data_IF_359576842164
#
_entry.id   IF_359576842164
#
_cell.length_a   1.000
_cell.length_b   1.000
_cell.length_c   1.000
_cell.angle_alpha   90.00
_cell.angle_beta   90.00
_cell.angle_gamma   90.00
#
_symmetry.space_group_name_H-M   'P 1'
#
loop_
_entity.id
_entity.type
_entity.pdbx_description
1 polymer ?
#
# COMPACT_ATOMS: atom_id res chain seq x y z
N UNK A 1 -2.04 16.66 -0.25
CA UNK A 1 -1.59 16.58 -1.17
C UNK A 1 -1.13 15.46 -0.86
N UNK A 2 -1.92 13.93 -1.85
CA UNK A 2 -1.76 12.29 -1.64
C UNK A 2 -1.17 11.78 -2.74
N UNK A 3 -0.01 11.10 -2.74
CA UNK A 3 0.81 10.27 -3.09
C UNK A 3 0.78 9.16 -3.17
N UNK A 4 0.38 7.96 -4.01
CA UNK A 4 0.30 6.48 -4.08
C UNK A 4 1.35 5.82 -4.93
N UNK A 5 1.93 4.90 -4.94
CA UNK A 5 2.93 3.84 -5.14
C UNK A 5 2.28 2.24 -5.13
N UNK A 6 2.38 2.54 -6.38
CA UNK A 6 2.05 0.71 -6.34
C UNK A 6 2.74 0.31 -7.78
N UNK A 7 2.86 -1.30 -8.10
CA UNK A 7 3.90 -1.74 -8.74
C UNK A 7 3.84 -3.21 -8.71
N UNK A 8 4.41 -3.86 -8.94
CA UNK A 8 4.79 -5.57 -8.34
C UNK A 8 5.61 -5.76 -7.43
N UNK A 9 5.33 -7.07 -6.58
CA UNK A 9 6.06 -7.01 -5.30
C UNK A 9 7.51 -7.48 -6.04
N UNK A 10 8.32 -6.76 -4.94
CA UNK A 10 10.16 -6.89 -5.00
C UNK A 10 10.53 -5.74 -5.97
N UNK A 11 9.86 -4.80 -6.09
CA UNK A 11 10.12 -3.56 -7.34
C UNK A 11 10.53 -2.47 -6.12
N UNK A 12 10.58 -2.66 -5.06
CA UNK A 12 11.52 -1.14 -4.46
C UNK A 12 10.67 -0.19 -3.97
N UNK A 13 9.18 -0.30 -3.52
CA UNK A 13 7.82 0.31 -3.59
C UNK A 13 8.47 1.04 -1.90
N UNK A 14 8.44 0.45 -1.69
CA UNK A 14 8.77 0.91 0.58
C UNK A 14 10.67 1.88 0.39
N UNK A 15 11.05 1.40 -0.16
CA UNK A 15 12.59 1.86 -0.89
C UNK A 15 12.75 3.01 -1.24
N UNK A 16 11.79 3.45 -2.23
CA UNK A 16 11.01 4.32 -2.77
C UNK A 16 10.66 5.45 -2.50
N UNK A 17 9.76 4.98 -1.74
CA UNK A 17 8.76 5.80 -0.90
C UNK A 17 9.68 6.22 0.20
N UNK A 18 11.00 5.68 0.84
CA UNK A 18 11.70 6.15 2.40
C UNK A 18 12.89 6.97 1.76
N UNK A 19 13.36 6.86 0.44
CA UNK A 19 13.71 8.00 -0.16
C UNK A 19 13.58 9.49 -0.05
N UNK A 20 12.04 8.95 -1.26
CA UNK A 20 11.59 10.28 -1.27
C UNK A 20 10.52 10.91 0.30
N UNK A 21 10.44 10.09 0.79
CA UNK A 21 10.04 10.86 1.83
C UNK A 21 10.80 11.66 2.95
N UNK A 22 12.51 11.02 3.01
CA UNK A 22 13.36 11.89 3.45
C UNK A 22 14.11 12.52 2.65
N UNK A 23 14.02 13.08 1.21
CA UNK A 23 14.63 14.00 0.45
C UNK A 23 13.55 15.14 0.45
N UNK A 24 12.05 14.48 0.55
CA UNK A 24 10.78 16.21 0.51
C UNK A 24 11.13 16.56 1.71
N UNK A 25 11.50 15.62 3.20
CA UNK A 25 12.20 16.46 4.63
C UNK A 25 13.09 17.70 4.59
N UNK A 26 14.13 16.94 3.85
CA UNK A 26 15.47 17.78 3.74
C UNK A 26 15.43 18.98 2.89
N UNK A 27 14.34 18.86 2.06
CA UNK A 27 13.80 20.24 1.51
C UNK A 27 12.63 21.05 1.44
N UNK A 28 12.72 20.48 2.86
CA UNK A 28 11.52 21.38 3.63
C UNK A 28 9.86 21.04 3.57
N UNK A 29 9.66 20.07 2.85
CA UNK A 29 8.41 19.95 2.50
C UNK A 29 7.89 19.13 4.08
N UNK A 30 6.78 19.72 4.69
CA UNK A 30 5.50 18.42 5.46
C UNK A 30 5.23 16.79 4.72
N UNK A 31 6.36 16.42 4.93
CA UNK A 31 6.06 15.26 4.06
C UNK A 31 5.92 13.90 5.18
N UNK A 32 5.26 12.84 5.40
CA UNK A 32 4.84 11.87 5.65
C UNK A 32 4.65 10.37 5.12
N UNK A 33 5.18 9.76 5.52
CA UNK A 33 5.40 8.29 4.85
C UNK A 33 4.16 7.27 5.51
N UNK A 34 3.05 6.85 5.18
CA UNK A 34 2.11 5.89 5.54
C UNK A 34 2.69 4.62 5.14
N UNK A 35 3.77 3.94 5.96
CA UNK A 35 3.62 2.57 5.28
C UNK A 35 2.20 1.45 5.28
N UNK A 36 2.39 0.84 4.36
CA UNK A 36 1.62 -0.42 4.49
C UNK A 36 2.20 -1.05 5.82
N UNK A 37 0.92 -1.91 6.43
CA UNK A 37 1.36 -2.65 7.90
C UNK A 37 2.06 -3.92 7.27
N UNK A 38 3.23 -4.09 6.94
CA UNK A 38 4.00 -5.33 7.34
C UNK A 38 4.17 -5.53 8.79
N UNK A 39 3.42 -6.87 9.42
CA UNK A 39 3.39 -6.98 11.00
C UNK A 39 5.46 -7.73 10.93
N UNK A 40 6.31 -7.75 9.78
CA UNK A 40 7.74 -8.07 10.44
C UNK A 40 8.40 -6.32 10.12
N UNK A 41 7.75 -5.72 9.96
CA UNK A 41 8.52 -4.09 10.00
C UNK A 41 8.36 -3.26 11.18
N UNK A 42 7.41 -4.16 12.21
CA UNK A 42 7.37 -3.59 13.92
C UNK A 42 7.95 -3.88 14.46
N UNK A 43 9.34 -4.54 14.59
CA UNK A 43 10.70 -5.13 15.03
C UNK A 43 11.98 -3.88 14.67
N UNK A 44 11.85 -2.95 14.34
CA UNK A 44 12.98 -1.47 14.05
C UNK A 44 12.14 -0.48 14.47
N UNK A 45 11.42 -0.05 15.43
CA UNK A 45 10.94 1.52 15.63
C UNK A 45 10.63 1.35 17.52
N UNK A 46 11.78 0.62 18.15
CA UNK A 46 11.86 1.60 19.51
C UNK A 46 12.22 3.08 19.48
N UNK A 47 11.47 4.22 19.60
CA UNK A 47 10.78 5.33 20.16
C UNK A 47 11.02 4.98 21.93
N UNK A 48 11.92 5.76 22.54
CA UNK A 48 12.03 5.39 24.27
C UNK A 48 10.99 6.11 24.64
N UNK A 49 10.07 5.02 25.29
CA UNK A 49 8.48 5.93 26.17
C UNK A 49 7.25 4.99 25.96
N UNK A 50 7.09 4.25 26.43
CA UNK A 50 5.38 3.70 26.74
C UNK A 50 5.64 2.55 27.77
N UNK A 51 5.60 2.95 28.60
CA UNK A 51 5.08 2.09 30.28
C UNK A 51 4.08 1.51 30.30
N UNK A 52 2.92 0.73 29.41
CA UNK A 52 2.05 -0.06 29.40
C UNK A 52 2.32 -1.53 29.23
N UNK A 53 3.25 -2.28 29.64
CA UNK A 53 3.75 -3.87 29.35
C UNK A 53 2.89 -4.58 30.61
N UNK A 54 2.07 -5.05 30.00
CA UNK A 54 1.52 -6.35 30.34
C UNK A 54 2.29 -7.10 30.53
N UNK A 55 2.24 -8.37 31.64
CA UNK A 55 3.29 -9.26 32.43
C UNK A 55 3.81 -10.20 31.65
N UNK A 56 5.20 -10.13 31.84
CA UNK A 56 6.08 -11.74 31.34
C UNK A 56 5.87 -12.72 31.80
N UNK A 57 4.84 -13.75 31.49
CA UNK A 57 5.04 -15.02 31.64
C UNK A 57 4.48 -16.25 30.80
N UNK A 58 5.39 -16.15 29.46
CA UNK A 58 4.74 -17.51 28.81
C UNK A 58 6.07 -17.41 27.41
N UNK A 59 6.75 -19.44 27.29
CA UNK A 59 7.42 -19.42 26.90
C UNK A 59 7.91 -18.74 24.81
N UNK A 60 9.11 -18.77 24.34
CA UNK A 60 8.71 -17.49 23.28
C UNK A 60 8.51 -18.41 22.17
N UNK A 61 8.37 -19.63 21.96
CA UNK A 61 7.69 -20.37 20.90
C UNK A 61 6.07 -19.93 20.86
N UNK A 62 5.49 -20.31 21.87
CA UNK A 62 4.17 -20.25 21.97
C UNK A 62 3.49 -18.56 21.67
N UNK A 63 4.21 -18.14 22.16
CA UNK A 63 3.92 -16.36 21.77
C UNK A 63 4.42 -15.95 20.41
N UNK A 64 5.04 -16.94 19.47
CA UNK A 64 5.31 -16.90 18.01
C UNK A 64 4.11 -16.97 17.19
N UNK A 65 3.09 -18.07 18.01
CA UNK A 65 1.82 -18.87 17.39
C UNK A 65 0.91 -18.61 18.00
N UNK A 66 0.69 -18.20 19.06
CA UNK A 66 -0.74 -17.56 19.25
C UNK A 66 -0.79 -16.00 18.93
N UNK A 67 0.47 -15.16 18.51
CA UNK A 67 0.33 -13.41 18.46
C UNK A 67 -0.28 -13.67 17.00
N UNK A 68 -0.55 -14.14 16.12
CA UNK A 68 -1.79 -13.98 15.06
C UNK A 68 -2.53 -13.93 15.63
N UNK A 69 -2.90 -15.25 16.69
CA UNK A 69 -4.52 -15.39 16.52
C UNK A 69 -5.46 -14.87 17.70
N UNK A 70 -3.98 -13.96 19.02
CA UNK A 70 -4.11 -12.99 19.80
C UNK A 70 -4.56 -11.88 19.03
N UNK A 71 -4.07 -11.48 18.14
CA UNK A 71 -3.79 -10.27 17.18
C UNK A 71 -5.65 -10.18 16.45
N UNK A 72 -5.83 -11.59 16.04
CA UNK A 72 -6.97 -11.67 15.44
C UNK A 72 -8.10 -11.71 16.60
N UNK A 73 -7.94 -11.68 17.79
CA UNK A 73 -9.04 -11.75 19.10
C UNK A 73 -9.24 -10.78 19.58
N UNK A 74 -8.10 -9.72 19.59
CA UNK A 74 -7.67 -8.17 20.18
C UNK A 74 -8.10 -7.40 19.12
N UNK A 75 -8.58 -7.64 17.31
CA UNK A 75 -8.55 -7.36 16.55
C UNK A 75 -10.58 -7.23 16.53
N UNK A 76 -11.23 -8.72 17.24
CA UNK A 76 -12.48 -8.38 16.77
C UNK A 76 -13.13 -7.64 18.13
N UNK A 77 -12.43 -7.52 19.12
CA UNK A 77 -12.61 -7.08 20.28
C UNK A 77 -12.97 -5.51 20.40
N UNK A 78 -12.93 -5.04 19.13
CA UNK A 78 -12.91 -3.20 19.42
C UNK A 78 -14.36 -3.06 18.73
N UNK A 79 -15.66 -3.21 19.50
CA UNK A 79 -16.78 -3.24 18.66
C UNK A 79 -17.19 -1.94 18.62
N UNK A 80 -16.87 -0.79 18.46
CA UNK A 80 -17.68 0.29 19.13
C UNK A 80 -17.20 1.87 18.71
N UNK A 81 -16.34 1.81 17.44
CA UNK A 81 -16.42 3.39 16.23
C UNK A 81 -16.66 3.07 14.92
N UNK A 82 -17.03 1.97 14.57
CA UNK A 82 -16.88 1.64 12.70
C UNK A 82 -18.27 0.75 12.27
N UNK A 83 -19.54 1.99 12.50
CA UNK A 83 -20.23 1.23 11.77
C UNK A 83 -20.61 1.63 10.30
N UNK A 84 -19.80 2.98 10.17
CA UNK A 84 -20.27 3.72 8.47
C UNK A 84 -18.90 3.37 7.62
N UNK A 85 -18.03 3.24 8.03
CA UNK A 85 -16.62 3.08 7.28
C UNK A 85 -16.55 1.38 6.84
N UNK A 86 -17.19 0.62 7.54
CA UNK A 86 -17.41 -0.99 7.23
C UNK A 86 -17.57 -0.46 5.93
N UNK A 87 -19.05 -0.23 5.58
CA UNK A 87 -19.90 -0.53 4.47
C UNK A 87 -19.12 0.07 2.97
N UNK A 88 -18.12 0.82 3.00
CA UNK A 88 -17.42 1.12 1.71
C UNK A 88 -16.29 -0.17 1.52
N UNK A 89 -15.99 -0.30 2.23
CA UNK A 89 -14.48 -1.52 2.45
C UNK A 89 -14.88 -3.09 2.19
N UNK A 90 -15.95 -3.29 2.77
CA UNK A 90 -17.54 -4.67 2.93
C UNK A 90 -17.78 -4.25 1.35
N UNK A 91 -18.44 -3.64 0.54
CA UNK A 91 -18.67 -3.30 -0.42
C UNK A 91 -17.78 -3.40 -1.47
N UNK A 92 -16.64 -2.91 -1.51
CA UNK A 92 -15.42 -3.45 -2.33
C UNK A 92 -14.77 -4.87 -2.03
N UNK A 93 -14.69 -5.34 -0.80
CA UNK A 93 -14.51 -6.81 -0.62
C UNK A 93 -15.52 -7.78 -1.29
N UNK A 94 -17.07 -7.30 -0.77
CA UNK A 94 -18.02 -8.09 -1.87
C UNK A 94 -17.97 -8.08 -3.37
N UNK A 95 -17.88 -7.39 -3.92
CA UNK A 95 -17.36 -7.13 -5.07
C UNK A 95 -16.99 -7.98 -5.79
N UNK A 96 -15.48 -7.77 -5.37
CA UNK A 96 -14.12 -8.58 -5.95
C UNK A 96 -14.21 -10.49 -5.34
N UNK A 97 -15.28 -10.67 -4.44
CA UNK A 97 -15.26 -11.79 -3.53
C UNK A 97 -13.92 -12.72 -3.61
N UNK A 98 -13.14 -12.54 -2.56
CA UNK A 98 -11.68 -13.21 -2.17
C UNK A 98 -12.32 -14.80 -2.10
N UNK A 99 -11.23 -15.86 -2.53
CA UNK A 99 -11.57 -17.22 -2.46
C UNK A 99 -11.69 -17.83 -0.94
N UNK A 100 -10.59 -16.87 -0.51
CA UNK A 100 -10.16 -17.00 1.40
C UNK A 100 -10.96 -16.36 2.35
N UNK A 101 -11.62 -16.94 3.09
CA UNK A 101 -12.37 -16.15 4.64
C UNK A 101 -11.53 -15.33 5.20
N UNK A 102 -10.43 -16.05 5.28
CA UNK A 102 -8.80 -15.12 6.20
C UNK A 102 -8.68 -14.11 5.33
N UNK A 103 -8.36 -14.21 4.25
CA UNK A 103 -7.37 -13.41 3.03
C UNK A 103 -8.70 -12.24 2.90
N UNK A 104 -10.12 -12.50 3.23
CA UNK A 104 -11.26 -11.67 2.64
C UNK A 104 -11.26 -10.23 4.09
N UNK A 105 -11.12 -11.27 5.63
CA UNK A 105 -11.38 -10.58 6.90
C UNK A 105 -10.13 -9.82 7.02
N UNK A 106 -8.81 -10.14 6.43
CA UNK A 106 -7.48 -9.43 6.35
C UNK A 106 -7.46 -7.94 5.20
N UNK A 107 -8.26 -8.14 4.22
CA UNK A 107 -8.15 -7.04 3.65
C UNK A 107 -8.93 -5.85 3.92
N UNK A 108 -10.89 -7.02 4.46
CA UNK A 108 -11.70 -5.39 4.54
C UNK A 108 -10.96 -5.06 5.59
N UNK A 109 -10.22 -5.60 6.80
CA UNK A 109 -9.18 -4.72 7.80
C UNK A 109 -8.58 -3.60 7.28
N UNK A 110 -7.46 -4.21 6.54
CA UNK A 110 -6.43 -3.25 5.87
C UNK A 110 -6.89 -2.09 5.23
N UNK A 111 -8.28 -2.68 4.07
CA UNK A 111 -9.26 -1.76 3.59
C UNK A 111 -9.80 -0.08 4.62
N UNK A 112 -10.33 -0.64 5.78
CA UNK A 112 -11.19 -0.40 6.24
C UNK A 112 -9.80 0.65 6.97
N UNK A 113 -8.97 0.22 7.56
CA UNK A 113 -7.65 1.34 8.12
C UNK A 113 -7.13 1.94 7.12
N UNK A 114 -6.75 2.04 5.68
CA UNK A 114 -6.58 2.57 4.73
C UNK A 114 -7.29 3.78 4.41
N UNK A 115 -8.35 3.43 4.47
CA UNK A 115 -10.02 4.75 4.40
C UNK A 115 -10.07 5.55 5.56
N UNK A 116 -9.19 5.20 7.04
CA UNK A 116 -8.92 6.14 7.54
C UNK A 116 -8.35 7.30 7.33
N UNK A 117 -7.49 6.05 7.50
CA UNK A 117 -5.57 6.92 7.23
C UNK A 117 -5.71 7.83 6.11
N UNK A 118 -6.73 7.58 4.98
CA UNK A 118 -6.82 8.59 3.56
C UNK A 118 -7.03 9.42 4.02
N UNK A 119 -8.46 9.69 4.67
CA UNK A 119 -9.20 10.75 5.45
C UNK A 119 -8.28 11.73 6.15
N UNK A 120 -7.70 11.56 7.33
CA UNK A 120 -7.41 12.29 7.56
C UNK A 120 -5.72 12.75 7.20
N UNK A 121 -4.97 11.77 6.19
CA UNK A 121 -4.03 12.58 5.32
C UNK A 121 -4.84 13.53 4.00
N UNK A 122 -6.07 13.24 4.09
CA UNK A 122 -6.65 14.27 3.12
C UNK A 122 -6.74 15.60 4.18
N UNK A 123 -6.96 15.66 5.26
CA UNK A 123 -7.35 16.55 6.27
C UNK A 123 -6.23 17.51 6.72
N UNK A 124 -4.55 16.86 6.54
CA UNK A 124 -3.57 17.15 6.66
C UNK A 124 -2.57 18.27 5.85
N UNK A 125 -2.28 19.43 6.16
CA UNK A 125 -1.52 19.95 4.96
C UNK A 125 0.08 19.85 4.83
N UNK A 126 0.42 19.22 4.32
CA UNK A 126 1.11 18.59 3.76
C UNK A 126 1.61 17.49 2.48
N UNK A 127 2.68 16.27 2.26
CA UNK A 127 2.37 15.37 1.37
C UNK A 127 2.79 14.10 2.33
N UNK A 128 1.46 13.43 1.96
CA UNK A 128 1.25 12.25 2.41
C UNK A 128 1.73 10.88 1.04
N UNK A 129 2.49 10.33 1.68
CA UNK A 129 2.89 9.09 0.66
C UNK A 129 2.42 7.85 1.09
N UNK A 130 1.96 7.27 0.28
CA UNK A 130 1.53 5.90 0.39
C UNK A 130 2.49 4.65 -0.48
N UNK A 131 3.37 3.83 0.52
CA UNK A 131 3.60 2.71 -0.61
C UNK A 131 2.79 1.99 -1.42
N UNK A 132 2.16 1.70 -0.46
CA UNK A 132 0.64 0.47 -1.26
C UNK A 132 -0.40 1.14 -0.46
N UNK A 133 -1.56 1.58 -1.31
CA UNK A 133 -2.99 2.03 -1.29
C UNK A 133 -3.77 1.10 -1.81
N UNK A 134 -4.73 1.91 -2.06
CA UNK A 134 -6.06 1.51 -2.72
C UNK A 134 -6.21 0.67 -4.03
N UNK A 135 -5.20 1.20 -4.84
CA UNK A 135 -4.97 0.91 -6.31
C UNK A 135 -4.30 -0.81 -6.34
N UNK A 136 -3.53 -1.20 -4.83
CA UNK A 136 -2.21 -1.78 -4.89
C UNK A 136 -3.63 -2.58 -4.11
N UNK A 137 -4.31 -2.76 -3.49
CA UNK A 137 -5.80 -3.26 -2.56
C UNK A 137 -6.18 -3.80 -3.85
N UNK A 138 -6.55 -3.22 -4.63
CA UNK A 138 -7.57 -3.51 -5.75
C UNK A 138 -6.99 -4.72 -6.40
N UNK A 139 -5.65 -4.53 -7.06
CA UNK A 139 -4.65 -5.71 -7.34
C UNK A 139 -4.83 -7.06 -6.40
N UNK A 140 -4.74 -6.66 -5.60
CA UNK A 140 -4.56 -8.02 -4.21
C UNK A 140 -5.82 -8.45 -4.01
N UNK A 141 -7.09 -7.63 -4.59
CA UNK A 141 -8.83 -8.28 -4.94
C UNK A 141 -8.94 -8.86 -5.50
N UNK A 142 -8.47 -8.59 -6.92
CA UNK A 142 -8.36 -8.95 -8.35
C UNK A 142 -7.22 -10.30 -8.38
N UNK A 143 -6.04 -10.55 -7.69
CA UNK A 143 -5.51 -12.06 -7.70
C UNK A 143 -6.38 -12.70 -6.82
N UNK A 144 -6.83 -12.27 -5.48
CA UNK A 144 -7.45 -13.11 -4.84
C UNK A 144 -8.91 -13.89 -5.00
N UNK A 145 -9.64 -13.20 -6.03
CA UNK A 145 -10.78 -13.06 -6.62
C UNK A 145 -11.07 -14.02 -7.98
N UNK A 146 -12.13 -14.21 -7.97
CA UNK A 146 -12.49 -14.78 -9.24
C UNK A 146 -12.51 -13.50 -10.49
N UNK A 147 -12.72 -12.20 -10.01
CA UNK A 147 -13.25 -11.38 -11.14
C UNK A 147 -12.37 -11.23 -12.18
N UNK A 148 -12.62 -11.68 -13.45
CA UNK A 148 -11.47 -11.14 -14.45
C UNK A 148 -12.10 -10.41 -15.51
N UNK A 149 -13.36 -9.75 -15.11
CA UNK A 149 -14.75 -8.67 -15.55
C UNK A 149 -13.74 -7.62 -15.68
N UNK A 150 -13.50 -6.60 -16.80
CA UNK A 150 -12.59 -5.34 -16.80
C UNK A 150 -13.69 -4.23 -16.17
N UNK A 151 -15.25 -4.25 -16.79
CA UNK A 151 -15.76 -3.41 -16.29
C UNK A 151 -16.41 -3.41 -14.97
N UNK A 152 -16.36 -4.63 -14.26
CA UNK A 152 -16.38 -4.76 -12.84
C UNK A 152 -14.88 -4.16 -11.98
N UNK A 153 -13.76 -4.13 -12.56
CA UNK A 153 -12.18 -3.72 -12.31
C UNK A 153 -12.34 -2.20 -12.33
N UNK A 154 -12.92 -1.79 -13.31
CA UNK A 154 -12.64 -0.17 -13.42
C UNK A 154 -13.73 0.19 -12.56
N UNK A 155 -14.93 0.08 -12.46
CA UNK A 155 -16.02 0.45 -11.20
C UNK A 155 -15.46 0.62 -10.19
N UNK A 156 -14.87 -0.36 -10.00
CA UNK A 156 -13.96 -0.63 -8.41
C UNK A 156 -13.04 0.40 -8.01
N UNK A 157 -12.05 0.70 -9.14
CA UNK A 157 -11.39 2.14 -8.98
C UNK A 157 -11.89 2.94 -9.15
N UNK A 158 -12.92 3.65 -9.66
CA UNK A 158 -13.75 4.83 -9.71
C UNK A 158 -14.08 4.94 -8.23
N UNK A 159 -14.58 3.72 -7.57
CA UNK A 159 -15.15 3.76 -6.09
C UNK A 159 -14.03 3.95 -5.13
N UNK A 160 -12.30 4.04 -5.79
CA UNK A 160 -11.36 4.75 -4.63
C UNK A 160 -11.13 6.35 -4.86
N UNK A 161 -10.55 6.13 -3.45
CA UNK A 161 -10.27 7.87 -3.12
C UNK A 161 -9.29 7.62 -4.20
N UNK A 162 -9.25 8.91 -5.34
CA UNK A 162 -8.04 9.40 -5.74
C UNK A 162 -6.82 9.91 -5.38
N UNK A 163 -5.88 9.56 -5.49
CA UNK A 163 -4.37 10.57 -5.17
C UNK A 163 -4.44 11.67 -6.43
N UNK A 164 -3.33 12.32 -5.68
CA UNK A 164 -3.39 13.76 -6.61
C UNK A 164 -2.14 12.79 -7.47
N UNK A 165 -1.25 12.12 -7.03
CA UNK A 165 -0.10 11.67 -8.31
C UNK A 165 -0.02 9.86 -7.55
N UNK A 166 -0.26 9.14 -9.09
CA UNK A 166 -0.30 7.88 -9.09
C UNK A 166 1.11 7.60 -9.72
N UNK A 167 1.84 6.92 -8.50
CA UNK A 167 3.08 6.62 -9.11
C UNK A 167 3.60 4.83 -9.44
N UNK A 168 3.51 4.58 -10.74
CA UNK A 168 4.08 2.96 -10.78
C UNK A 168 5.62 2.91 -10.76
N UNK A 169 6.08 1.71 -10.09
CA UNK A 169 6.92 1.73 -9.95
C UNK A 169 7.60 0.43 -11.31
N UNK A 170 8.21 0.82 -12.37
CA UNK A 170 8.49 -0.57 -12.85
C UNK A 170 9.82 -1.51 -13.06
N UNK A 171 10.24 -2.66 -13.11
CA UNK A 171 11.47 -3.36 -13.66
C UNK A 171 10.83 -4.08 -14.59
N UNK A 172 12.26 -4.81 -14.97
CA UNK A 172 12.26 -5.80 -15.86
C UNK A 172 11.81 -7.12 -15.72
N UNK A 173 10.69 -8.11 -15.60
CA UNK A 173 10.02 -9.35 -14.92
C UNK A 173 10.90 -10.53 -15.17
N UNK A 174 12.31 -10.68 -15.59
CA UNK A 174 13.25 -11.14 -14.90
C UNK A 174 14.20 -10.86 -13.86
N UNK A 175 13.88 -9.40 -13.58
CA UNK A 175 14.63 -8.61 -12.44
C UNK A 175 13.67 -9.13 -11.41
N UNK A 176 12.69 -8.82 -11.41
CA UNK A 176 11.14 -9.16 -10.89
C UNK A 176 11.64 -10.52 -10.27
N UNK A 177 11.35 -11.89 -11.29
CA UNK A 177 11.57 -12.89 -10.95
C UNK A 177 12.83 -13.15 -9.75
N UNK A 178 13.92 -12.74 -10.12
CA UNK A 178 14.76 -13.03 -9.78
C UNK A 178 15.05 -12.29 -8.16
N UNK A 179 14.78 -11.15 -7.90
CA UNK A 179 14.38 -10.83 -6.48
C UNK A 179 13.35 -11.54 -5.49
N UNK A 180 12.35 -11.94 -6.65
CA UNK A 180 10.96 -12.64 -5.89
C UNK A 180 11.80 -14.08 -5.18
N UNK A 181 12.28 -14.45 -6.14
CA UNK A 181 12.98 -16.48 -5.83
C UNK A 181 14.01 -15.99 -4.49
N UNK A 182 14.84 -14.76 -4.67
CA UNK A 182 15.35 -14.56 -3.60
C UNK A 182 15.28 -14.35 -2.50
N UNK A 183 14.31 -13.84 -2.18
CA UNK A 183 13.05 -13.13 -1.50
C UNK A 183 12.47 -14.68 -0.56
N UNK A 184 11.83 -15.14 -1.11
CA UNK A 184 11.40 -16.39 -1.05
C UNK A 184 12.15 -17.52 -0.21
N UNK A 185 13.37 -17.50 -0.65
CA UNK A 185 14.52 -18.98 -0.55
C UNK A 185 15.07 -17.98 1.10
N UNK A 186 14.88 -16.51 1.67
CA UNK A 186 15.19 -16.28 2.61
C UNK A 186 13.61 -15.98 3.70
N UNK A 187 12.69 -17.01 3.05
CA UNK A 187 11.43 -16.31 4.02
C UNK A 187 10.89 -17.54 5.11
N UNK A 188 10.98 -17.33 6.43
CA UNK A 188 10.21 -18.53 7.39
C UNK A 188 9.02 -18.92 6.98
N UNK A 189 8.07 -20.08 7.51
CA UNK A 189 7.12 -20.78 6.96
C UNK A 189 6.03 -20.17 7.72
N UNK A 190 5.84 -19.03 8.52
CA UNK A 190 4.73 -18.12 9.05
C UNK A 190 4.58 -16.80 8.44
N UNK A 191 6.21 -16.16 7.41
CA UNK A 191 6.00 -14.97 6.74
C UNK A 191 5.43 -15.71 5.29
N UNK A 192 5.67 -16.67 4.61
CA UNK A 192 5.13 -17.71 3.79
C UNK A 192 3.36 -17.36 3.39
N UNK A 193 3.00 -17.89 5.28
CA UNK A 193 1.48 -17.97 5.08
C UNK A 193 0.81 -16.26 5.13
N UNK A 194 1.69 -15.64 5.32
CA UNK A 194 1.28 -13.92 5.38
C UNK A 194 1.33 -13.48 4.36
N UNK A 195 2.54 -13.78 2.87
CA UNK A 195 2.44 -13.35 1.88
C UNK A 195 2.25 -13.91 0.74
N UNK A 196 1.80 -13.53 -0.55
CA UNK A 196 1.56 -14.52 -1.57
C UNK A 196 2.61 -15.48 -2.06
N UNK A 197 2.37 -16.42 -2.18
CA UNK A 197 3.44 -17.27 -3.37
C UNK A 197 3.96 -16.88 -4.13
N UNK A 198 5.36 -17.47 -4.64
CA UNK A 198 5.93 -17.22 -6.01
C UNK A 198 4.92 -16.76 -7.30
N UNK A 199 3.82 -18.41 -7.70
CA UNK A 199 3.24 -18.16 -8.50
C UNK A 199 2.53 -16.76 -8.57
N UNK A 200 1.79 -17.04 -7.31
CA UNK A 200 0.62 -16.12 -6.85
C UNK A 200 1.12 -14.58 -7.46
N UNK A 201 2.24 -13.99 -6.62
CA UNK A 201 3.11 -13.29 -7.12
C UNK A 201 3.55 -12.54 -7.92
N UNK A 202 3.82 -14.02 -9.64
CA UNK A 202 3.67 -13.62 -10.85
C UNK A 202 2.67 -12.93 -11.49
N UNK A 203 1.38 -13.87 -10.97
CA UNK A 203 0.17 -13.74 -11.96
C UNK A 203 -0.32 -11.63 -11.41
N UNK A 204 0.07 -11.76 -10.01
CA UNK A 204 0.29 -10.27 -9.74
C UNK A 204 0.92 -8.98 -10.08
N UNK A 205 2.11 -9.57 -11.62
CA UNK A 205 2.43 -8.72 -12.67
C UNK A 205 1.68 -8.73 -13.03
N UNK A 206 1.21 -9.32 -13.95
CA UNK A 206 0.31 -9.00 -15.10
C UNK A 206 -0.93 -8.35 -14.70
N UNK A 207 -1.70 -8.94 -13.23
CA UNK A 207 -3.03 -7.75 -12.94
C UNK A 207 -2.40 -6.19 -12.37
N UNK A 208 -1.20 -6.06 -12.09
CA UNK A 208 -0.47 -4.39 -12.14
C UNK A 208 -0.48 -4.21 -13.72
N UNK A 209 0.20 -4.35 -14.57
CA UNK A 209 0.29 -4.17 -15.78
C UNK A 209 -1.42 -4.25 -16.58
N UNK A 210 -2.37 -4.59 -16.05
CA UNK A 210 -3.92 -4.95 -16.77
C UNK A 210 -4.37 -3.71 -16.27
N UNK A 211 -3.98 -3.17 -14.69
CA UNK A 211 -4.94 -1.85 -13.81
C UNK A 211 -4.29 -0.92 -14.20
N UNK A 212 -2.76 -0.87 -14.49
CA UNK A 212 -2.20 0.42 -15.41
C UNK A 212 -3.21 1.00 -16.78
N UNK A 213 -3.45 -0.05 -17.78
CA UNK A 213 -4.01 -0.53 -18.88
C UNK A 213 -5.66 0.56 -18.74
N UNK A 214 -6.01 -0.23 -17.51
CA UNK A 214 -7.13 0.15 -17.03
C UNK A 214 -7.56 2.02 -16.31
N UNK A 215 -6.63 2.33 -15.36
CA UNK A 215 -6.14 3.68 -15.08
C UNK A 215 -5.97 4.34 -16.12
N UNK A 216 -5.10 4.48 -17.07
CA UNK A 216 -4.66 5.46 -18.20
C UNK A 216 -6.16 5.07 -19.29
N UNK A 217 -6.61 4.38 -19.71
CA UNK A 217 -7.93 4.17 -20.92
C UNK A 217 -8.68 5.03 -19.74
N UNK A 218 -9.27 5.05 -18.38
CA UNK A 218 -10.00 6.25 -17.81
C UNK A 218 -9.46 7.83 -17.39
N UNK A 219 -8.47 8.03 -18.02
CA UNK A 219 -7.79 8.97 -18.38
C UNK A 219 -7.12 9.58 -16.99
N UNK A 220 -6.83 8.33 -16.01
CA UNK A 220 -5.81 8.53 -14.90
C UNK A 220 -4.67 8.87 -15.53
N UNK A 221 -4.13 10.11 -14.76
CA UNK A 221 -2.34 10.11 -15.13
C UNK A 221 -1.63 9.24 -13.90
N UNK A 222 -0.68 8.76 -14.44
CA UNK A 222 -0.04 7.64 -14.08
C UNK A 222 1.91 7.80 -14.39
N UNK A 223 2.21 8.26 -13.60
CA UNK A 223 3.41 8.28 -13.46
C UNK A 223 4.67 7.45 -13.42
N UNK A 224 5.16 6.87 -14.32
CA UNK A 224 5.89 5.76 -14.38
C UNK A 224 7.72 6.10 -14.19
N UNK A 225 7.89 5.21 -13.20
CA UNK A 225 10.00 5.26 -12.55
C UNK A 225 9.86 4.08 -12.54
N UNK A 226 11.20 3.62 -13.41
CA UNK A 226 12.07 2.64 -12.79
C UNK A 226 12.67 2.38 -12.11
N UNK A 227 12.52 0.84 -11.26
CA UNK A 227 13.40 0.63 -10.27
C UNK A 227 14.90 0.51 -10.65
N UNK A 228 15.64 1.27 -11.04
CA UNK A 228 17.21 0.71 -10.88
C UNK A 228 17.95 1.61 -9.89
N UNK A 229 19.18 0.99 -9.57
CA UNK A 229 20.31 1.50 -8.50
C UNK A 229 20.22 2.63 -8.24
N UNK A 230 20.95 2.99 -6.94
CA UNK A 230 20.59 3.96 -5.77
C UNK A 230 20.86 5.59 -7.09
N UNK A 231 21.11 5.47 -7.90
CA UNK A 231 21.05 7.12 -9.12
C UNK A 231 19.87 7.26 -9.85
N UNK A 232 18.98 6.01 -9.88
CA UNK A 232 17.38 5.69 -10.54
C UNK A 232 16.57 6.33 -9.43
N UNK A 233 17.01 6.14 -8.03
CA UNK A 233 16.31 6.30 -6.90
C UNK A 233 15.91 7.77 -6.72
N UNK A 234 17.62 9.15 -7.24
CA UNK A 234 17.02 10.27 -6.97
C UNK A 234 16.64 10.84 -8.15
N UNK A 235 16.78 10.65 -9.17
CA UNK A 235 16.69 10.89 -10.49
C UNK A 235 14.93 10.81 -10.62
N UNK A 236 14.72 9.53 -9.59
CA UNK A 236 12.89 9.17 -9.50
C UNK A 236 12.07 10.33 -8.86
N UNK A 237 13.24 10.53 -7.55
CA UNK A 237 12.49 11.27 -6.88
C UNK A 237 12.51 12.97 -7.32
N UNK A 238 13.65 13.24 -7.82
CA UNK A 238 13.61 14.59 -8.74
C UNK A 238 12.13 14.71 -9.68
N UNK A 239 11.80 13.82 -10.60
CA UNK A 239 11.01 13.75 -10.96
C UNK A 239 9.58 13.88 -10.61
N UNK A 240 9.33 12.84 -9.61
CA UNK A 240 8.29 13.36 -8.50
C UNK A 240 8.22 14.78 -8.24
N UNK A 241 9.20 15.32 -7.60
CA UNK A 241 9.57 16.61 -6.72
C UNK A 241 9.10 17.45 -8.03
N UNK A 242 9.98 17.44 -9.14
CA UNK A 242 9.11 18.56 -10.41
C UNK A 242 7.42 18.45 -10.35
N UNK A 243 6.75 17.19 -10.21
CA UNK A 243 5.22 17.44 -10.34
C UNK A 243 4.54 17.91 -9.09
N UNK A 244 5.62 17.65 -8.07
CA UNK A 244 4.76 18.49 -7.03
C UNK A 244 4.76 19.58 -7.07
N UNK A 245 5.83 20.60 -7.55
CA UNK A 245 5.90 22.10 -7.94
C UNK A 245 4.78 22.50 -8.66
N UNK A 246 5.06 21.61 -10.00
CA UNK A 246 3.84 22.07 -11.07
C UNK A 246 2.53 21.94 -10.78
N UNK A 247 1.87 21.24 -10.00
CA UNK A 247 0.76 21.05 -9.20
C UNK A 247 0.75 22.01 -8.12
N UNK A 248 1.08 22.54 -7.86
CA UNK A 248 1.71 23.76 -6.31
C UNK A 248 1.46 24.84 -6.86
N UNK A 249 1.83 25.19 -7.92
CA UNK A 249 1.48 25.93 -8.99
C UNK A 249 0.54 26.01 -9.35
N UNK A 250 -0.14 25.18 -9.94
CA UNK A 250 -1.43 25.03 -11.12
C UNK A 250 -2.49 25.61 -9.43
N UNK A 251 -2.64 24.89 -8.52
CA UNK A 251 -3.93 25.30 -7.31
C UNK A 251 -3.48 26.69 -6.93
N UNK A 252 -2.34 27.55 -6.62
CA UNK A 252 -2.25 28.64 -6.24
C UNK A 252 -2.78 29.71 -6.78
N UNK A 253 -2.37 28.99 -8.58
CA UNK A 253 -3.45 29.95 -9.82
C UNK A 253 -4.25 30.16 -9.73
N UNK A 254 -4.78 29.10 -9.43
CA UNK A 254 -6.71 28.14 -9.77
C UNK A 254 -7.28 29.23 -8.11
N UNK A 255 -6.58 29.02 -6.95
CA UNK A 255 -7.25 30.09 -5.71
C UNK A 255 -7.13 31.39 -6.26
N UNK A 256 -6.15 31.88 -7.13
CA UNK A 256 -6.69 33.47 -6.96
C UNK A 256 -7.16 34.05 -7.85
N UNK A 257 -7.52 32.90 -8.58
CA UNK A 257 -8.68 33.91 -9.92
C UNK A 257 -10.20 32.88 -9.41
N UNK A 258 -10.20 32.76 -8.01
CA UNK A 258 -11.63 32.70 -7.62
C UNK A 258 -11.98 33.85 -6.44
#
# INVERSE_FOLDING_TARGET
MIIELFGPPCVGKTTLARHLATRLRERGHAAQLMLSYRPAEQCSSDGPGNPNRMPRHAPPTLRRLARPIVEMLALARQPSVISNELGGAINLVKMLRPKSVFWSIRLSQYLSRLSNSWRHASEIDGVMLFDQAFVQAICSLILLGRVKDEALIAQALELTPKPDLLIRIESPRNILEARLRRRQSGQSAAERLLEFDLQTNLELIEIVERVDALLRQRGRKVTCVASLEQGSLDGAAELIEMQLAAMSGTRRAEAVMR
#
